data_IF_826966026368
#
_entry.id   IF_826966026368
#
_cell.length_a   1.000
_cell.length_b   1.000
_cell.length_c   1.000
_cell.angle_alpha   90.00
_cell.angle_beta   90.00
_cell.angle_gamma   90.00
#
_symmetry.space_group_name_H-M   'P 1'
#
loop_
_entity.id
_entity.type
_entity.pdbx_description
1 polymer ?
#
# COMPACT_ATOMS: atom_id res chain seq x y z
N UNK A 1 6.61 13.01 18.35
CA UNK A 1 6.81 12.78 16.37
C UNK A 1 5.55 11.93 16.17
N UNK A 2 4.57 12.69 15.73
CA UNK A 2 3.37 11.41 15.21
C UNK A 2 3.40 10.60 13.84
N UNK A 3 4.32 11.33 13.06
CA UNK A 3 4.68 11.08 11.59
C UNK A 3 5.63 10.19 11.71
N UNK A 4 5.43 9.02 10.17
CA UNK A 4 6.12 8.09 9.80
C UNK A 4 7.08 8.96 8.70
N UNK A 5 7.95 8.66 9.22
CA UNK A 5 9.00 9.91 8.16
C UNK A 5 9.81 9.20 6.64
N UNK A 6 9.41 7.53 6.78
CA UNK A 6 9.55 6.41 5.55
C UNK A 6 8.61 5.69 5.62
N UNK A 7 7.23 5.80 5.60
CA UNK A 7 5.92 5.02 5.16
C UNK A 7 6.07 3.52 3.94
N UNK A 8 5.72 2.73 4.21
CA UNK A 8 5.68 1.57 2.86
C UNK A 8 4.78 2.31 2.38
N UNK A 9 5.72 1.86 0.55
CA UNK A 9 4.91 2.49 -0.71
C UNK A 9 4.45 1.39 -1.58
N UNK A 10 3.51 1.30 -2.57
CA UNK A 10 4.25 0.98 -3.74
C UNK A 10 3.43 1.39 -5.13
N UNK A 11 4.17 1.35 -6.25
CA UNK A 11 3.94 1.67 -7.32
C UNK A 11 2.48 1.68 -7.82
N UNK A 12 1.83 2.25 -8.20
CA UNK A 12 0.72 2.28 -8.90
C UNK A 12 0.09 1.32 -10.36
N UNK A 13 1.17 0.67 -10.80
CA UNK A 13 0.88 -0.08 -11.57
C UNK A 13 1.27 -1.76 -11.07
N UNK A 14 1.44 -1.66 -10.04
CA UNK A 14 1.52 -3.14 -9.28
C UNK A 14 0.49 -3.62 -8.94
N UNK A 15 0.45 -5.39 -9.16
CA UNK A 15 -1.04 -5.55 -8.51
C UNK A 15 -1.09 -5.55 -7.42
N UNK A 16 -2.14 -5.56 -7.15
CA UNK A 16 -3.28 -5.11 -6.13
C UNK A 16 -2.60 -6.35 -4.46
N UNK A 17 -2.60 -8.12 -5.45
CA UNK A 17 -1.78 -9.01 -4.74
C UNK A 17 -0.92 -8.70 -3.93
N UNK A 18 -0.01 -7.65 -4.43
CA UNK A 18 1.61 -7.56 -4.18
C UNK A 18 1.50 -6.72 -3.40
N UNK A 19 0.64 -5.44 -3.19
CA UNK A 19 -0.18 -4.71 -1.99
C UNK A 19 -0.70 -5.31 -0.50
N UNK A 20 -1.15 -6.41 -0.78
CA UNK A 20 -1.51 -7.73 0.50
C UNK A 20 -0.46 -8.11 0.61
N UNK A 21 0.88 -8.60 0.36
CA UNK A 21 1.85 -9.30 0.55
C UNK A 21 2.74 -8.91 1.02
N UNK A 22 2.65 -7.05 0.65
CA UNK A 22 3.79 -6.17 1.78
C UNK A 22 3.57 -6.08 3.07
N UNK A 23 1.67 -5.41 2.87
CA UNK A 23 0.83 -5.26 4.27
C UNK A 23 1.29 -6.60 5.13
N UNK A 24 1.32 -8.02 4.75
CA UNK A 24 0.89 -8.99 5.49
C UNK A 24 2.37 -9.14 6.16
N UNK A 25 3.47 -9.03 5.09
CA UNK A 25 4.90 -8.85 5.77
C UNK A 25 5.19 -8.30 6.64
N UNK A 26 5.03 -6.70 6.47
CA UNK A 26 5.08 -5.40 7.69
C UNK A 26 4.48 -5.47 8.61
N UNK A 27 3.09 -6.32 8.73
CA UNK A 27 2.50 -6.04 9.71
C UNK A 27 1.47 -4.61 9.82
N UNK A 28 0.93 -4.20 8.86
CA UNK A 28 0.60 -3.02 8.33
C UNK A 28 -0.94 -2.96 7.81
N UNK A 29 -1.76 -1.97 7.86
CA UNK A 29 -2.91 -2.27 7.55
C UNK A 29 -3.54 -1.25 6.16
N UNK A 30 -2.37 -0.12 5.97
CA UNK A 30 -2.09 0.86 5.07
C UNK A 30 -0.98 0.94 3.99
N UNK A 31 -1.24 1.58 3.17
CA UNK A 31 0.03 1.42 1.90
C UNK A 31 -0.28 2.42 1.32
N UNK A 32 1.14 3.33 0.76
CA UNK A 32 1.14 4.39 0.17
C UNK A 32 1.20 4.35 -1.31
N UNK A 33 0.55 4.91 -1.99
CA UNK A 33 0.58 4.50 -3.57
C UNK A 33 1.62 5.71 -4.38
N UNK A 34 2.39 5.35 -4.60
CA UNK A 34 3.02 6.25 -5.70
C UNK A 34 3.51 6.17 -7.35
N UNK A 35 3.69 7.29 -7.90
CA UNK A 35 4.03 7.04 -9.29
C UNK A 35 5.61 6.28 -9.28
N UNK A 36 6.15 6.42 -10.58
CA UNK A 36 7.33 6.54 -10.76
C UNK A 36 8.37 7.06 -10.51
N UNK A 37 7.90 8.73 -10.28
CA UNK A 37 9.09 9.06 -9.48
C UNK A 37 8.96 9.55 -8.22
N UNK A 38 8.52 8.98 -7.36
CA UNK A 38 7.39 8.39 -5.99
C UNK A 38 7.03 9.52 -5.61
N UNK A 39 6.40 10.35 -6.39
CA UNK A 39 5.14 11.34 -5.74
C UNK A 39 3.88 10.14 -4.97
N UNK A 40 3.31 10.66 -4.08
CA UNK A 40 2.22 9.60 -3.42
C UNK A 40 0.91 10.17 -4.44
N UNK A 41 0.11 9.09 -4.88
CA UNK A 41 -1.19 9.24 -5.83
C UNK A 41 -2.09 8.93 -4.72
N UNK A 42 -1.78 8.31 -3.83
CA UNK A 42 -3.14 8.00 -2.75
C UNK A 42 -2.25 6.94 -1.72
N UNK A 43 -3.63 6.37 -1.36
CA UNK A 43 -3.83 5.30 -0.18
C UNK A 43 -4.64 4.00 -0.18
N UNK A 44 -4.19 3.17 0.10
CA UNK A 44 -5.06 2.18 0.01
C UNK A 44 -4.98 1.59 1.42
N UNK A 45 -6.20 0.88 2.11
CA UNK A 45 -6.42 -0.22 3.33
C UNK A 45 -6.04 -1.76 2.88
N UNK A 46 -6.27 -2.60 3.69
CA UNK A 46 -5.98 -3.64 3.52
C UNK A 46 -7.17 -4.62 3.12
N UNK A 47 -7.99 -3.99 4.35
CA UNK A 47 -9.47 -3.98 4.11
C UNK A 47 -10.86 -3.86 2.77
N UNK A 48 -9.92 -2.82 2.01
CA UNK A 48 -10.52 -2.73 0.84
C UNK A 48 -10.43 -3.77 0.06
N UNK A 49 -9.11 -3.94 -0.09
CA UNK A 49 -8.30 -5.25 -1.38
C UNK A 49 -8.90 -6.55 -0.79
N UNK A 50 -9.11 -6.61 0.45
CA UNK A 50 -10.10 -7.74 0.23
C UNK A 50 -11.37 -7.68 0.70
N UNK A 51 -12.28 -6.80 0.53
CA UNK A 51 -13.50 -6.67 0.17
C UNK A 51 -13.65 -6.93 -1.38
N UNK A 52 -12.62 -6.65 -2.20
CA UNK A 52 -12.75 -6.63 -3.79
C UNK A 52 -11.90 -8.09 -4.48
N UNK A 53 -12.06 -8.62 -3.08
CA UNK A 53 -11.80 -10.15 -3.34
C UNK A 53 -10.05 -10.18 -4.35
N UNK A 54 -9.01 -9.23 -3.90
CA UNK A 54 -8.17 -9.77 -4.45
C UNK A 54 -7.20 -10.50 -4.87
N UNK A 55 -7.80 -11.77 -3.52
CA UNK A 55 -7.42 -12.84 -2.80
C UNK A 55 -8.25 -13.92 -2.90
#
# INVERSE_FOLDING_TARGET
>A
KIAISNPKRIDSNELAATAVAIMEDFNITSLVITDNDNHPLGLIHLHDLLKAKVV
#
